data_IF_121025090921
#
_entry.id   IF_121025090921
#
_cell.length_a   1.000
_cell.length_b   1.000
_cell.length_c   1.000
_cell.angle_alpha   90.00
_cell.angle_beta   90.00
_cell.angle_gamma   90.00
#
_symmetry.space_group_name_H-M   'P 1'
#
loop_
_entity.id
_entity.type
_entity.pdbx_description
1 polymer ?
#
# COMPACT_ATOMS: atom_id res chain seq x y z
N UNK A 1 -63.85 5.39 45.65
CA UNK A 1 -62.76 5.21 45.86
C UNK A 1 -61.76 4.34 44.56
N UNK A 2 -61.60 3.92 43.43
CA UNK A 2 -60.24 3.12 43.14
C UNK A 2 -59.85 3.83 41.27
N UNK A 3 -59.66 4.51 41.28
CA UNK A 3 -58.91 5.18 39.89
C UNK A 3 -58.36 4.01 38.75
N UNK A 4 -58.71 4.02 37.65
CA UNK A 4 -58.57 3.49 36.61
C UNK A 4 -57.31 4.12 36.21
N UNK A 5 -55.97 3.28 36.11
CA UNK A 5 -54.37 4.06 35.33
C UNK A 5 -54.91 3.43 33.68
N UNK A 6 -55.49 4.11 32.90
CA UNK A 6 -54.63 3.62 31.67
C UNK A 6 -53.23 4.29 31.40
N UNK A 7 -52.14 3.48 31.29
CA UNK A 7 -51.27 3.70 30.73
C UNK A 7 -50.96 3.38 28.71
N UNK A 8 -51.31 5.05 28.73
CA UNK A 8 -50.76 4.88 26.92
C UNK A 8 -49.11 4.62 26.97
N UNK A 9 -48.61 3.37 26.40
CA UNK A 9 -47.23 3.30 25.91
C UNK A 9 -47.12 3.53 24.81
N UNK A 10 -46.54 4.99 24.61
CA UNK A 10 -46.00 5.74 23.67
C UNK A 10 -44.64 5.04 23.06
N UNK A 11 -44.59 4.06 22.38
CA UNK A 11 -43.01 3.53 21.65
C UNK A 11 -42.70 4.66 20.84
N UNK A 12 -41.94 5.12 21.37
CA UNK A 12 -40.92 6.18 20.55
C UNK A 12 -39.43 5.12 19.96
N UNK A 13 -39.81 4.70 18.62
CA UNK A 13 -39.35 3.92 17.95
C UNK A 13 -37.93 5.23 17.19
N UNK A 14 -37.05 5.69 18.27
CA UNK A 14 -35.99 6.17 17.56
C UNK A 14 -35.23 5.52 16.63
N UNK A 15 -35.93 6.09 15.44
CA UNK A 15 -35.03 6.03 14.08
C UNK A 15 -33.87 6.76 14.30
N UNK A 16 -32.90 5.79 14.96
CA UNK A 16 -31.15 6.62 14.61
C UNK A 16 -31.30 6.29 13.12
N UNK A 17 -31.30 7.69 12.78
CA UNK A 17 -30.69 8.10 11.25
C UNK A 17 -29.01 7.98 11.53
N UNK A 18 -29.35 6.65 10.86
CA UNK A 18 -27.34 6.33 11.12
C UNK A 18 -27.28 6.88 9.75
N UNK A 19 -26.61 8.13 9.90
CA UNK A 19 -25.93 8.97 9.25
C UNK A 19 -25.36 7.97 8.19
N UNK A 20 -25.34 8.17 7.13
CA UNK A 20 -24.51 6.63 6.28
C UNK A 20 -23.03 7.51 6.11
N UNK A 21 -22.33 7.97 6.56
CA UNK A 21 -21.37 8.74 6.72
C UNK A 21 -20.12 8.08 6.17
N UNK A 22 -19.31 8.48 5.01
CA UNK A 22 -18.19 8.17 4.80
C UNK A 22 -17.67 6.92 5.27
N UNK A 23 -18.84 5.78 4.62
CA UNK A 23 -18.02 3.99 4.41
C UNK A 23 -17.49 4.28 3.20
N UNK A 24 -16.89 2.36 3.50
CA UNK A 24 -15.74 1.88 2.71
C UNK A 24 -16.48 1.68 1.16
N UNK A 25 -15.55 1.95 0.32
CA UNK A 25 -16.18 1.65 -1.14
C UNK A 25 -16.60 0.37 -1.38
N UNK A 26 -18.17 0.16 -1.87
CA UNK A 26 -18.45 -1.33 -1.82
C UNK A 26 -18.59 -2.06 -0.69
N UNK A 27 -18.20 -2.07 0.59
CA UNK A 27 -18.07 -2.60 1.70
C UNK A 27 -18.99 -2.08 3.18
N UNK A 28 -19.33 -0.76 3.05
CA UNK A 28 -20.25 -0.28 3.79
C UNK A 28 -19.73 -0.23 4.77
N UNK A 29 -18.22 -0.89 5.47
CA UNK A 29 -17.76 -0.94 6.59
C UNK A 29 -17.08 0.66 6.76
N UNK A 30 -17.21 1.02 8.21
CA UNK A 30 -16.26 2.13 8.96
C UNK A 30 -14.97 1.99 8.28
N UNK A 31 -14.63 3.55 7.77
CA UNK A 31 -13.14 3.56 7.44
C UNK A 31 -12.14 3.85 8.47
N UNK A 32 -10.67 3.27 8.35
CA UNK A 32 -9.66 3.03 9.13
C UNK A 32 -9.57 4.04 9.58
N UNK A 33 -9.14 5.09 8.46
CA UNK A 33 -8.54 6.67 8.37
C UNK A 33 -9.51 7.55 7.67
N UNK A 34 -9.90 8.33 7.82
CA UNK A 34 -10.25 9.52 7.79
C UNK A 34 -9.55 10.53 7.49
N UNK A 35 -9.75 11.97 6.32
CA UNK A 35 -9.18 13.41 6.27
C UNK A 35 -9.86 14.46 5.51
N UNK A 36 -10.62 14.93 6.19
CA UNK A 36 -11.21 16.39 5.36
C UNK A 36 -10.32 17.27 4.90
N UNK A 37 -10.36 17.29 3.57
CA UNK A 37 -9.71 17.87 2.50
C UNK A 37 -10.33 19.42 2.84
N UNK A 38 -9.92 20.38 2.24
CA UNK A 38 -10.38 21.92 2.38
C UNK A 38 -11.27 22.49 0.82
N UNK A 39 -10.98 21.21 -0.12
CA UNK A 39 -11.72 21.22 -0.84
C UNK A 39 -13.27 20.67 -0.81
N UNK A 40 -13.41 20.16 0.02
CA UNK A 40 -14.87 19.56 0.86
C UNK A 40 -15.09 18.43 0.78
N UNK A 41 -14.82 17.41 -0.28
CA UNK A 41 -14.71 15.83 0.50
C UNK A 41 -13.74 15.49 1.38
N UNK A 42 -13.86 14.20 2.10
CA UNK A 42 -13.30 13.20 3.03
C UNK A 42 -12.87 12.17 1.97
N UNK A 43 -11.64 12.13 2.66
CA UNK A 43 -10.66 10.91 1.91
C UNK A 43 -10.87 9.72 3.05
N UNK A 44 -11.18 8.36 2.75
CA UNK A 44 -11.04 7.45 3.68
C UNK A 44 -9.86 6.51 3.29
N UNK A 45 -9.94 5.50 4.47
CA UNK A 45 -8.78 4.51 3.67
C UNK A 45 -9.80 2.99 4.61
N UNK A 46 -9.55 2.04 3.77
CA UNK A 46 -10.60 1.24 3.89
C UNK A 46 -8.99 -0.54 3.51
N UNK A 47 -9.11 -1.36 4.52
CA UNK A 47 -8.36 -2.54 4.18
C UNK A 47 -7.78 -3.11 5.58
N UNK A 48 -6.83 -3.49 4.94
CA UNK A 48 -5.74 -4.12 6.08
C UNK A 48 -4.86 -2.78 6.90
N UNK A 49 -5.13 -2.70 8.08
CA UNK A 49 -3.97 -2.29 9.10
C UNK A 49 -2.91 -3.45 9.40
N UNK A 50 -1.70 -3.31 9.31
CA UNK A 50 -0.53 -3.71 9.43
C UNK A 50 0.05 -3.36 10.91
N UNK A 51 0.04 -3.85 12.16
CA UNK A 51 0.46 -3.70 13.46
C UNK A 51 1.81 -4.50 13.53
N UNK A 52 2.30 -5.19 12.63
CA UNK A 52 3.56 -5.84 12.37
C UNK A 52 4.33 -5.07 11.85
N UNK A 53 4.11 -4.29 10.96
CA UNK A 53 5.25 -2.78 10.40
C UNK A 53 5.28 -1.91 12.06
N UNK A 54 6.98 -1.82 11.84
CA UNK A 54 7.17 -0.61 12.46
C UNK A 54 7.12 1.07 11.78
N UNK A 55 6.36 1.98 12.35
CA UNK A 55 5.80 2.99 11.90
C UNK A 55 6.42 4.50 12.11
N UNK A 56 6.65 5.27 11.43
CA UNK A 56 7.14 6.46 12.05
C UNK A 56 6.06 6.89 12.81
N UNK A 57 6.32 7.93 13.32
CA UNK A 57 5.11 9.00 14.49
C UNK A 57 4.28 9.47 13.20
N UNK A 58 2.96 9.72 13.75
CA UNK A 58 1.98 10.63 12.71
C UNK A 58 1.48 9.30 11.21
N UNK A 59 2.26 8.25 11.27
CA UNK A 59 2.05 6.61 10.03
C UNK A 59 1.37 6.12 10.53
N UNK A 60 0.71 5.49 9.40
CA UNK A 60 0.19 3.90 9.93
C UNK A 60 0.01 2.71 9.29
N UNK A 61 0.62 1.58 9.20
CA UNK A 61 1.00 0.87 7.88
C UNK A 61 -0.21 -0.20 7.40
N UNK A 62 -0.20 -0.02 6.37
CA UNK A 62 -1.85 -0.60 5.57
C UNK A 62 -1.02 -1.84 4.53
N UNK A 63 -1.94 -2.68 4.05
CA UNK A 63 -1.86 -3.42 2.98
C UNK A 63 -3.39 -3.89 2.46
N UNK A 64 -3.10 -3.92 0.91
CA UNK A 64 -4.60 -4.67 0.39
C UNK A 64 -5.53 -3.61 0.96
N UNK A 65 -5.64 -2.39 0.48
CA UNK A 65 -6.24 -1.07 0.53
C UNK A 65 -6.58 -0.52 -0.50
N UNK A 66 -7.83 0.54 -0.02
CA UNK A 66 -8.01 1.60 -1.18
C UNK A 66 -8.44 2.94 -0.51
N UNK A 67 -8.22 3.99 -1.22
CA UNK A 67 -8.29 5.09 -0.59
C UNK A 67 -9.91 5.73 -1.50
N UNK A 68 -10.93 6.25 -0.49
CA UNK A 68 -11.88 6.68 -1.03
C UNK A 68 -12.13 8.08 -1.07
N UNK A 69 -12.93 8.83 -1.95
CA UNK A 69 -13.22 9.86 -1.33
C UNK A 69 -14.80 9.75 -1.54
N UNK A 70 -15.54 10.37 -0.34
CA UNK A 70 -16.61 11.05 0.08
C UNK A 70 -17.44 12.46 0.07
N UNK A 71 -17.43 12.33 -1.35
CA UNK A 71 -17.58 13.65 -2.06
C UNK A 71 -19.37 13.99 -1.78
N UNK A 72 -20.14 13.10 -0.94
CA UNK A 72 -21.94 13.43 -0.74
C UNK A 72 -21.66 12.59 0.41
N UNK A 73 -22.36 13.20 1.61
CA UNK A 73 -22.21 12.55 2.90
C UNK A 73 -23.49 11.05 2.95
N UNK A 74 -24.26 11.23 1.71
CA UNK A 74 -25.42 9.93 1.64
C UNK A 74 -25.20 9.08 0.92
N UNK A 75 -23.94 9.32 -0.14
CA UNK A 75 -22.93 7.95 -0.91
C UNK A 75 -21.59 7.20 -0.37
N UNK A 76 -21.66 5.77 -0.62
CA UNK A 76 -20.07 5.53 -0.48
C UNK A 76 -19.36 6.36 -1.39
N UNK A 77 -18.28 6.21 -0.91
CA UNK A 77 -16.69 7.10 -1.52
C UNK A 77 -16.52 6.20 -2.62
N UNK A 78 -16.11 6.67 -3.22
CA UNK A 78 -15.49 6.23 -4.87
C UNK A 78 -14.23 6.46 -4.81
N UNK A 79 -13.50 5.35 -5.41
CA UNK A 79 -12.14 4.83 -5.11
C UNK A 79 -11.44 5.41 -5.77
N UNK A 80 -10.39 6.35 -5.10
CA UNK A 80 -9.41 7.37 -6.19
C UNK A 80 -7.95 6.47 -6.03
N UNK A 81 -7.73 5.61 -4.85
CA UNK A 81 -6.34 4.87 -5.54
C UNK A 81 -6.72 3.49 -4.50
N UNK A 82 -5.67 2.38 -4.69
CA UNK A 82 -5.69 1.06 -4.22
C UNK A 82 -4.44 0.20 -4.55
N UNK A 83 -3.99 -0.17 -3.35
CA UNK A 83 -3.12 -0.75 -3.66
C UNK A 83 -2.99 -2.67 -3.49
N UNK A 84 -2.22 -3.22 -3.85
CA UNK A 84 -2.47 -4.73 -3.98
C UNK A 84 -1.67 -5.10 -2.84
N UNK A 85 -2.23 -6.53 -2.49
CA UNK A 85 -1.46 -7.38 -1.01
C UNK A 85 -0.26 -7.37 -1.08
N UNK A 86 0.66 -7.49 -2.02
CA UNK A 86 2.37 -7.28 -1.92
C UNK A 86 2.65 -6.20 -1.10
N UNK A 87 2.02 -5.30 -1.42
CA UNK A 87 2.43 -3.76 -1.07
C UNK A 87 2.09 -3.63 0.00
N UNK A 88 3.42 -3.10 1.13
CA UNK A 88 3.13 -2.31 2.13
C UNK A 88 3.17 -1.21 2.13
N UNK A 89 2.62 -0.05 3.05
CA UNK A 89 2.13 1.51 2.52
C UNK A 89 2.51 2.03 3.91
N UNK A 90 3.01 3.51 4.46
CA UNK A 90 2.72 4.12 5.30
C UNK A 90 1.93 5.19 4.95
N UNK A 91 0.85 5.35 5.98
CA UNK A 91 -0.01 6.03 5.28
C UNK A 91 0.06 7.53 6.14
N UNK A 92 -0.20 8.66 5.76
CA UNK A 92 -0.34 9.97 6.93
C UNK A 92 -1.39 10.86 6.54
N UNK A 93 -2.16 11.26 7.81
CA UNK A 93 -3.51 12.06 7.44
C UNK A 93 -2.68 13.65 7.79
N UNK A 94 -2.84 14.58 6.56
CA UNK A 94 -2.59 15.78 6.38
C UNK A 94 -3.40 16.25 6.38
N UNK A 95 -4.44 16.92 7.65
CA UNK A 95 -5.59 17.77 7.48
C UNK A 95 -5.61 18.76 7.14
N UNK A 96 -6.73 19.24 5.79
CA UNK A 96 -7.36 19.97 5.39
C UNK A 96 -6.59 19.90 3.81
N UNK A 97 -5.68 18.39 3.63
CA UNK A 97 -4.89 18.40 2.31
C UNK A 97 -5.45 17.02 1.75
N UNK A 98 -5.42 15.67 2.43
CA UNK A 98 -5.37 14.50 2.03
C UNK A 98 -4.16 13.72 2.62
N UNK A 99 -4.32 12.63 2.02
CA UNK A 99 -3.25 11.82 2.49
C UNK A 99 -1.69 11.69 1.74
N UNK A 100 -0.52 11.53 2.18
CA UNK A 100 0.58 11.07 2.41
C UNK A 100 1.04 9.67 2.20
N UNK A 101 0.86 8.94 1.11
CA UNK A 101 1.54 7.51 1.08
C UNK A 101 2.81 7.07 0.33
N UNK A 102 3.68 6.38 1.51
CA UNK A 102 4.52 5.84 1.13
C UNK A 102 4.84 4.34 1.19
N UNK A 103 4.78 4.06 -0.49
CA UNK A 103 5.15 2.51 -0.34
C UNK A 103 6.42 1.84 -0.05
N UNK A 104 6.44 0.69 0.79
CA UNK A 104 7.99 0.12 1.30
C UNK A 104 7.94 -1.09 0.75
N UNK A 105 9.58 -0.57 0.45
CA UNK A 105 10.33 -1.71 -0.52
C UNK A 105 11.16 -2.38 0.95
N UNK A 106 11.15 -3.82 0.99
CA UNK A 106 11.97 -4.83 1.73
C UNK A 106 12.99 -5.46 1.15
N UNK A 107 13.97 -5.05 1.35
CA UNK A 107 15.56 -6.52 0.51
C UNK A 107 16.32 -7.54 2.17
N UNK A 108 15.51 -6.49 3.12
CA UNK A 108 16.08 -7.11 4.45
C UNK A 108 15.12 -7.05 5.37
N UNK A 109 14.97 -7.71 6.48
CA UNK A 109 14.27 -7.48 7.78
C UNK A 109 13.42 -5.65 8.07
N UNK A 110 14.03 -4.87 7.41
CA UNK A 110 14.32 -3.48 7.38
C UNK A 110 13.19 -2.67 6.27
N UNK A 111 12.08 -2.92 6.58
CA UNK A 111 11.21 -1.98 5.07
C UNK A 111 11.39 -0.46 5.41
N UNK A 112 11.69 -0.35 3.75
CA UNK A 112 12.13 0.95 3.51
C UNK A 112 11.05 2.19 2.49
N UNK A 113 11.40 3.40 2.88
CA UNK A 113 9.99 4.07 1.68
C UNK A 113 10.76 4.08 1.03
N UNK A 114 10.36 3.23 -0.46
CA UNK A 114 10.72 3.82 -1.80
C UNK A 114 10.06 4.74 -2.98
N UNK A 115 8.64 4.67 -2.70
CA UNK A 115 7.53 5.36 -3.52
C UNK A 115 6.85 6.40 -2.77
N UNK A 116 6.97 7.64 -3.40
CA UNK A 116 5.79 8.61 -2.40
C UNK A 116 5.13 9.32 -2.88
N UNK A 117 3.71 8.98 -2.53
CA UNK A 117 2.53 10.20 -3.36
C UNK A 117 1.63 10.58 -2.77
N UNK A 118 0.82 11.83 -2.82
CA UNK A 118 -0.15 12.04 -2.61
C UNK A 118 -1.78 11.83 -2.96
N UNK A 119 -2.28 11.89 -2.16
CA UNK A 119 -3.98 12.04 -2.77
C UNK A 119 -4.54 13.21 -1.75
N UNK A 120 -5.06 13.75 -3.44
CA UNK A 120 -5.58 15.29 -2.46
C UNK A 120 -6.63 15.50 -3.60
N UNK A 121 -7.59 16.46 -3.10
CA UNK A 121 -8.38 17.09 -3.58
C UNK A 121 -8.40 18.14 -3.91
N UNK A 122 -9.34 18.19 -5.42
CA UNK A 122 -9.42 19.98 -5.89
C UNK A 122 -10.42 20.44 -6.82
N UNK A 123 -11.00 20.80 -6.81
CA UNK A 123 -12.25 21.59 -7.15
C UNK A 123 -13.21 20.25 -7.41
N UNK A 124 -13.67 19.31 -5.94
CA UNK A 124 -14.62 18.23 -5.59
C UNK A 124 -13.83 16.99 -6.23
N UNK A 125 -13.04 17.10 -7.41
CA UNK A 125 -12.44 16.03 -7.76
C UNK A 125 -10.99 15.11 -6.83
N UNK A 126 -10.85 14.08 -6.72
CA UNK A 126 -9.75 13.72 -5.99
C UNK A 126 -8.74 12.60 -6.68
N UNK A 127 -7.53 13.29 -6.96
CA UNK A 127 -6.86 11.86 -7.71
C UNK A 127 -5.41 11.78 -6.68
N UNK A 128 -4.34 10.76 -6.95
CA UNK A 128 -3.05 10.86 -6.71
C UNK A 128 -2.43 11.54 -7.10
N UNK A 129 -1.14 11.64 -7.28
CA UNK A 129 0.08 11.95 -6.79
C UNK A 129 0.81 11.51 -8.42
N UNK A 130 1.53 11.79 -9.27
CA UNK A 130 2.58 10.77 -9.67
C UNK A 130 3.50 10.37 -8.53
N UNK A 131 3.69 9.15 -8.83
CA UNK A 131 4.46 8.42 -8.08
C UNK A 131 6.14 9.40 -8.17
N UNK A 132 6.75 9.48 -7.04
CA UNK A 132 7.93 9.95 -6.93
C UNK A 132 9.34 9.10 -5.93
N UNK A 133 10.37 8.97 -6.67
CA UNK A 133 11.60 8.30 -5.67
C UNK A 133 11.64 8.81 -4.68
N UNK A 134 11.72 8.14 -3.41
CA UNK A 134 12.32 8.43 -2.18
C UNK A 134 13.23 7.69 -1.51
N UNK A 135 13.21 6.37 -2.37
CA UNK A 135 13.99 5.17 -2.32
C UNK A 135 16.04 6.16 -1.82
N UNK A 136 16.54 5.95 -0.68
CA UNK A 136 17.84 5.80 -0.46
C UNK A 136 18.34 4.74 -0.73
N UNK A 137 18.98 4.42 -1.41
CA UNK A 137 20.11 3.35 -1.76
C UNK A 137 21.47 3.57 -1.89
N UNK A 138 22.35 4.03 -1.36
CA UNK A 138 23.18 4.41 -1.73
C UNK A 138 24.36 3.43 -2.54
N UNK A 139 24.56 2.43 -1.99
CA UNK A 139 25.89 1.16 -2.17
C UNK A 139 24.69 -0.09 -2.34
N UNK A 140 24.98 -0.71 -2.87
CA UNK A 140 24.43 -2.24 -2.99
C UNK A 140 24.84 -2.86 -1.52
N UNK A 141 23.84 -3.55 -0.94
CA UNK A 141 23.73 -3.95 0.39
C UNK A 141 24.24 -5.55 0.22
N UNK A 142 23.70 -5.96 -0.61
CA UNK A 142 23.79 -7.55 -1.30
C UNK A 142 24.77 -7.64 -2.51
N UNK A 143 26.37 -7.43 -2.94
CA UNK A 143 27.11 -7.63 -3.45
C UNK A 143 27.00 -9.02 -4.09
N UNK A 144 26.62 -9.98 -3.46
CA UNK A 144 26.75 -11.99 -4.28
C UNK A 144 25.25 -12.12 -4.20
N UNK A 145 24.63 -11.30 -4.16
CA UNK A 145 23.18 -12.22 -3.74
C UNK A 145 22.86 -12.48 -5.37
N UNK A 146 22.89 -12.08 -6.28
CA UNK A 146 22.92 -12.47 -8.05
C UNK A 146 23.82 -14.32 -7.73
N UNK A 147 24.67 -14.24 -7.62
CA UNK A 147 25.80 -15.11 -7.64
C UNK A 147 25.52 -16.33 -6.74
N UNK A 148 24.80 -16.02 -5.43
CA UNK A 148 24.57 -17.06 -4.30
C UNK A 148 22.76 -17.77 -5.06
N UNK A 149 22.15 -16.95 -5.24
CA UNK A 149 20.98 -17.38 -6.18
C UNK A 149 20.97 -18.36 -6.92
N UNK A 150 21.96 -18.18 -8.48
CA UNK A 150 22.20 -18.78 -9.19
C UNK A 150 23.06 -20.01 -8.50
N UNK A 151 24.14 -20.45 -7.95
CA UNK A 151 24.39 -21.28 -7.43
C UNK A 151 23.38 -22.09 -6.94
N UNK A 152 22.26 -21.56 -6.54
CA UNK A 152 21.32 -22.75 -5.28
C UNK A 152 20.55 -23.18 -6.53
N UNK A 153 20.01 -22.67 -7.43
CA UNK A 153 19.58 -22.74 -8.47
C UNK A 153 19.84 -24.15 -9.33
N UNK A 154 20.91 -23.95 -9.56
CA UNK A 154 22.09 -24.99 -9.90
C UNK A 154 22.26 -26.19 -9.29
N UNK A 155 21.89 -26.38 -7.41
CA UNK A 155 22.51 -27.05 -6.86
C UNK A 155 21.54 -28.31 -5.97
N UNK A 156 19.81 -27.16 -6.26
CA UNK A 156 18.86 -27.91 -5.40
C UNK A 156 17.78 -27.84 -5.85
N UNK A 157 16.41 -28.38 -5.54
CA UNK A 157 14.94 -27.75 -5.59
C UNK A 157 15.01 -26.22 -5.13
N UNK A 158 14.19 -25.12 -5.57
CA UNK A 158 14.43 -24.14 -5.11
C UNK A 158 13.80 -24.34 -3.61
N UNK A 159 13.44 -23.15 -2.49
CA UNK A 159 12.92 -23.36 -0.73
C UNK A 159 12.99 -21.92 -0.92
N UNK A 160 11.92 -21.66 0.10
CA UNK A 160 11.23 -20.29 0.78
C UNK A 160 12.86 -19.26 0.91
N UNK A 161 13.79 -20.17 1.04
CA UNK A 161 14.74 -18.94 1.46
C UNK A 161 15.61 -18.17 -0.29
N UNK A 162 15.17 -18.42 -1.40
CA UNK A 162 15.35 -18.28 -2.55
C UNK A 162 14.57 -17.21 -2.86
N UNK A 163 13.27 -17.18 -2.37
CA UNK A 163 12.59 -15.65 -2.39
C UNK A 163 13.27 -14.23 -1.16
N UNK A 164 13.81 -14.59 -0.20
CA UNK A 164 14.74 -13.53 0.45
C UNK A 164 15.85 -13.53 -0.38
N UNK A 165 16.83 -14.23 -1.47
CA UNK A 165 17.77 -14.41 -2.01
C UNK A 165 17.50 -13.13 -3.13
N UNK A 166 16.01 -13.57 -3.66
CA UNK A 166 15.31 -13.06 -4.99
C UNK A 166 15.51 -11.06 -4.61
N UNK A 167 14.72 -10.89 -3.38
CA UNK A 167 14.61 -9.46 -2.86
C UNK A 167 16.13 -8.84 -2.73
N UNK A 168 17.17 -9.53 -2.49
CA UNK A 168 18.34 -9.14 -2.09
C UNK A 168 19.13 -8.84 -3.99
N UNK A 169 18.87 -9.70 -4.53
CA UNK A 169 18.98 -9.77 -6.22
C UNK A 169 17.91 -8.16 -6.51
N UNK A 170 17.28 -8.25 -6.10
CA UNK A 170 16.54 -7.05 -6.44
C UNK A 170 16.92 -5.73 -6.08
N UNK A 171 17.59 -5.99 -4.60
CA UNK A 171 18.28 -4.77 -4.32
C UNK A 171 19.17 -4.31 -4.67
N UNK A 172 20.24 -5.30 -5.43
CA UNK A 172 21.41 -5.15 -6.24
C UNK A 172 21.14 -4.47 -7.37
N UNK A 173 20.05 -5.12 -8.13
CA UNK A 173 19.45 -4.31 -9.41
C UNK A 173 19.30 -3.01 -9.06
N UNK A 174 18.86 -2.08 -8.24
CA UNK A 174 18.16 -0.93 -8.11
C UNK A 174 19.31 -0.06 -7.53
N UNK A 175 20.79 -0.94 -6.80
CA UNK A 175 22.03 0.15 -6.78
C UNK A 175 22.68 -0.35 -8.03
N UNK A 176 21.95 -0.54 -9.24
CA UNK A 176 22.55 -0.27 -10.66
C UNK A 176 23.83 -1.54 -11.44
N UNK A 177 23.64 -2.42 -10.11
CA UNK A 177 24.38 -3.56 -10.93
C UNK A 177 23.98 -4.07 -12.36
N UNK A 178 24.43 -4.49 -13.15
CA UNK A 178 24.23 -4.58 -15.05
C UNK A 178 23.66 -5.78 -15.06
N UNK A 179 24.31 -6.89 -14.11
CA UNK A 179 24.15 -8.58 -14.39
C UNK A 179 22.79 -8.27 -13.53
N UNK A 180 22.77 -8.13 -12.60
CA UNK A 180 21.36 -8.23 -11.73
C UNK A 180 20.05 -7.43 -12.42
N UNK A 181 20.45 -6.58 -12.90
CA UNK A 181 19.32 -5.85 -14.04
C UNK A 181 18.94 -7.12 -15.24
N UNK A 182 19.96 -7.24 -15.99
CA UNK A 182 20.13 -8.33 -16.47
C UNK A 182 19.38 -9.48 -16.21
N UNK A 183 19.87 -9.57 -15.15
CA UNK A 183 19.01 -11.39 -14.90
C UNK A 183 17.38 -11.09 -14.67
N UNK A 184 16.69 -10.03 -14.13
CA UNK A 184 15.31 -9.19 -14.33
C UNK A 184 14.39 -9.13 -15.90
N UNK A 185 15.66 -9.39 -17.12
CA UNK A 185 15.27 -9.16 -18.41
C UNK A 185 14.66 -10.31 -18.38
N UNK A 186 15.19 -11.68 -18.50
CA UNK A 186 14.96 -13.19 -18.93
C UNK A 186 14.46 -13.80 -17.46
N UNK A 187 13.31 -14.23 -17.56
CA UNK A 187 12.92 -15.16 -15.98
C UNK A 187 13.68 -16.52 -16.39
N UNK A 188 14.55 -16.68 -15.43
CA UNK A 188 15.34 -17.88 -15.38
C UNK A 188 14.27 -19.48 -15.88
N UNK A 189 14.76 -20.69 -15.95
CA UNK A 189 13.98 -21.46 -16.03
C UNK A 189 14.12 -22.67 -14.71
N UNK A 190 13.69 -23.08 -14.08
CA UNK A 190 13.19 -23.70 -12.74
C UNK A 190 12.65 -22.89 -11.81
N UNK A 191 12.18 -21.97 -12.15
CA UNK A 191 10.94 -21.44 -10.50
C UNK A 191 10.02 -22.54 -10.81
N UNK A 192 9.40 -22.41 -8.99
CA UNK A 192 8.25 -23.25 -8.89
C UNK A 192 7.27 -21.52 -8.83
N UNK A 193 6.33 -21.51 -8.64
CA UNK A 193 4.61 -20.91 -8.48
C UNK A 193 5.52 -19.59 -8.21
N UNK A 194 5.83 -20.07 -6.83
CA UNK A 194 6.43 -19.07 -5.57
C UNK A 194 7.32 -18.03 -6.29
N UNK A 195 8.29 -18.42 -6.64
CA UNK A 195 9.77 -17.71 -6.87
C UNK A 195 9.14 -17.52 -8.48
N UNK A 196 8.47 -17.42 -9.24
CA UNK A 196 7.52 -16.63 -10.36
C UNK A 196 7.15 -15.61 -9.78
N UNK A 197 6.11 -15.46 -9.09
CA UNK A 197 5.21 -14.50 -8.93
C UNK A 197 6.41 -13.82 -7.99
N UNK A 198 7.02 -13.98 -7.23
CA UNK A 198 7.98 -13.07 -6.77
C UNK A 198 8.93 -12.87 -7.62
N UNK A 199 9.59 -13.27 -8.72
CA UNK A 199 10.22 -12.77 -9.70
C UNK A 199 9.54 -11.54 -10.48
N UNK A 200 8.10 -12.12 -11.12
CA UNK A 200 7.56 -11.29 -12.00
C UNK A 200 7.24 -9.67 -10.77
N UNK A 201 6.62 -10.15 -9.75
CA UNK A 201 6.29 -8.51 -8.61
C UNK A 201 7.58 -7.90 -8.43
N UNK A 202 8.96 -8.11 -8.49
CA UNK A 202 9.95 -7.70 -8.38
C UNK A 202 10.31 -7.27 -10.35
N UNK A 203 10.17 -7.84 -11.20
CA UNK A 203 9.97 -7.02 -12.49
C UNK A 203 9.44 -6.11 -12.49
N UNK A 204 8.28 -5.84 -12.23
CA UNK A 204 7.20 -4.58 -12.28
C UNK A 204 7.58 -3.61 -11.28
N UNK A 205 8.41 -3.73 -9.83
CA UNK A 205 8.59 -2.74 -9.05
C UNK A 205 10.07 -2.06 -9.81
N UNK A 206 11.11 -2.50 -10.36
CA UNK A 206 12.42 -2.28 -11.24
C UNK A 206 11.78 -1.84 -12.39
N UNK A 207 10.61 -1.83 -13.01
CA UNK A 207 10.04 -0.84 -14.39
C UNK A 207 9.42 0.17 -13.62
N UNK A 208 8.89 0.07 -13.01
CA UNK A 208 8.97 1.30 -12.22
C UNK A 208 9.56 2.37 -11.08
N UNK A 209 10.43 1.94 -10.66
CA UNK A 209 11.74 2.13 -10.28
C UNK A 209 12.15 3.30 -11.50
N UNK A 210 12.71 2.83 -12.59
CA UNK A 210 13.45 3.10 -14.32
C UNK A 210 12.73 4.43 -14.28
N UNK A 211 11.26 4.19 -14.01
CA UNK A 211 10.79 5.14 -14.79
C UNK A 211 10.44 7.03 -13.79
N UNK A 212 10.51 6.02 -12.38
CA UNK A 212 10.72 7.09 -11.68
C UNK A 212 12.39 7.86 -10.83
N UNK A 213 13.10 7.22 -11.67
CA UNK A 213 14.49 7.76 -11.62
C UNK A 213 15.22 7.31 -10.36
N UNK A 214 14.77 5.79 -9.67
CA UNK A 214 15.08 5.28 -8.27
C UNK A 214 16.24 4.83 -8.35
N UNK A 215 16.91 4.71 -9.57
CA UNK A 215 18.06 4.20 -10.03
C UNK A 215 19.28 4.90 -10.47
N UNK A 216 20.59 4.89 -9.80
CA UNK A 216 21.58 5.93 -10.23
C UNK A 216 21.48 6.05 -11.43
N UNK A 217 22.28 7.02 -12.23
CA UNK A 217 22.19 7.59 -13.27
C UNK A 217 22.78 6.44 -14.03
N UNK A 218 22.48 5.60 -15.24
CA UNK A 218 23.80 4.85 -16.34
C UNK A 218 24.52 5.84 -16.38
#
# INVERSE_FOLDING_TARGET
MKHIYKMTVAAAVCLSAVSQARTCPGTGDEPLMSVKTKAGPTLVVCGYEDHEVTTPKGKRAFSEFTVGAALDEDKPAEVVFSAGGTDTFWIKSVPGKGFELEELWSFDDTPRPAIWREVTCEAGKCAPSPGKCVLKLKRNPFPKALSALQARLNSKSPDESDEALMDQVWAQALSGDKEAQAFFERRPAGFDAALTEAYDSIRGKLREAGELKCQPPK
#
